data_IF_780014913765
#
_entry.id   IF_780014913765
#
_cell.length_a   1.000
_cell.length_b   1.000
_cell.length_c   1.000
_cell.angle_alpha   90.00
_cell.angle_beta   90.00
_cell.angle_gamma   90.00
#
_symmetry.space_group_name_H-M   'P 1'
#
loop_
_entity.id
_entity.type
_entity.pdbx_description
1 polymer ?
#
# COMPACT_ATOMS: atom_id res chain seq x y z
N UNK A 1 -11.64 1.92 1.01
CA UNK A 1 -10.73 2.31 1.14
C UNK A 1 -10.46 4.21 1.16
N UNK A 2 -11.13 5.04 3.00
CA UNK A 2 -11.37 6.10 2.83
C UNK A 2 -10.11 6.81 3.92
N UNK A 3 -10.01 8.00 3.60
CA UNK A 3 -8.57 8.72 4.38
C UNK A 3 -8.98 10.03 4.85
N UNK A 4 -9.08 10.72 5.78
CA UNK A 4 -9.40 12.03 5.85
C UNK A 4 -8.45 12.82 6.69
N UNK A 5 -8.48 13.88 6.81
CA UNK A 5 -6.97 14.55 6.68
C UNK A 5 -7.88 16.47 7.64
N UNK A 6 -7.14 16.02 8.49
CA UNK A 6 -7.63 17.93 9.49
C UNK A 6 -6.19 18.17 9.88
N UNK A 7 -5.69 19.92 10.53
CA UNK A 7 -4.99 19.78 10.86
C UNK A 7 -4.99 19.99 12.25
N UNK A 8 -3.96 19.44 13.10
CA UNK A 8 -3.41 18.65 14.00
C UNK A 8 -2.58 20.23 14.81
N UNK A 9 -3.43 20.84 16.01
CA UNK A 9 -3.10 22.02 16.59
C UNK A 9 -1.82 21.52 18.29
N UNK A 10 -1.08 22.21 18.35
CA UNK A 10 -0.48 21.90 20.27
C UNK A 10 -0.75 20.49 20.55
N UNK A 11 -0.45 19.71 19.77
CA UNK A 11 -1.00 18.34 20.65
C UNK A 11 -0.36 17.09 20.40
N UNK A 12 0.85 17.57 19.84
CA UNK A 12 2.02 16.97 19.24
C UNK A 12 1.85 15.39 18.49
N UNK A 13 2.22 14.63 18.41
CA UNK A 13 1.89 13.38 17.66
C UNK A 13 0.96 12.52 18.71
N UNK A 14 -0.67 12.16 18.12
CA UNK A 14 -1.71 11.50 18.64
C UNK A 14 -1.32 9.88 18.79
N UNK A 15 -1.74 9.78 20.08
CA UNK A 15 -2.08 8.22 20.56
C UNK A 15 -3.24 7.62 19.18
N UNK A 16 -4.12 8.29 19.45
CA UNK A 16 -5.45 8.27 18.59
C UNK A 16 -5.85 9.27 17.56
N UNK A 17 -6.30 8.79 16.44
CA UNK A 17 -7.33 9.52 15.75
C UNK A 17 -8.63 8.85 15.04
N UNK A 18 -9.85 9.65 15.27
CA UNK A 18 -10.60 8.99 14.26
C UNK A 18 -11.40 10.31 13.37
N UNK A 19 -12.12 10.47 12.65
CA UNK A 19 -12.89 11.31 12.67
C UNK A 19 -13.74 12.52 13.15
N UNK A 20 -13.61 12.31 14.07
CA UNK A 20 -14.10 13.18 15.19
C UNK A 20 -13.58 13.96 16.08
N UNK A 21 -12.21 13.25 16.36
CA UNK A 21 -11.47 14.03 17.26
C UNK A 21 -9.76 13.46 17.49
N UNK A 22 -8.39 13.73 17.57
CA UNK A 22 -7.36 13.60 17.76
C UNK A 22 -7.08 13.60 19.29
N UNK A 23 -6.77 12.24 19.85
CA UNK A 23 -5.97 12.26 21.23
C UNK A 23 -4.40 12.24 21.54
N UNK A 24 -3.95 13.04 22.38
CA UNK A 24 -2.56 12.88 23.02
C UNK A 24 -2.16 12.69 24.00
N UNK A 25 -1.76 11.55 25.01
CA UNK A 25 -1.69 11.28 26.43
C UNK A 25 0.02 11.33 26.87
N UNK A 26 -0.07 12.98 26.83
CA UNK A 26 1.44 12.93 27.86
C UNK A 26 1.38 12.53 28.88
N UNK A 27 2.99 12.90 29.69
CA UNK A 27 2.94 12.77 31.11
C UNK A 27 2.33 13.00 32.10
N UNK A 28 2.28 14.37 31.76
CA UNK A 28 1.00 15.33 32.80
C UNK A 28 -0.19 16.04 32.19
N UNK A 29 0.02 15.84 30.50
CA UNK A 29 -1.50 16.42 30.10
C UNK A 29 -2.39 15.28 29.03
N UNK A 30 -3.59 15.54 28.96
CA UNK A 30 -3.98 14.43 28.10
C UNK A 30 -5.03 15.69 27.00
N UNK A 31 -4.47 15.74 25.78
CA UNK A 31 -4.19 16.82 24.84
C UNK A 31 -5.98 16.28 24.06
N UNK A 32 -6.82 16.76 23.91
CA UNK A 32 -7.91 16.52 22.78
C UNK A 32 -8.32 17.38 21.82
N UNK A 33 -7.99 16.85 20.18
CA UNK A 33 -7.99 18.39 19.18
C UNK A 33 -9.59 17.40 18.71
N UNK A 34 -10.86 17.99 18.51
CA UNK A 34 -11.64 18.10 17.79
C UNK A 34 -11.80 18.24 16.20
N UNK A 35 -13.07 17.74 15.60
CA UNK A 35 -12.98 18.35 14.44
C UNK A 35 -14.50 19.17 14.61
N UNK A 36 -15.16 19.09 14.98
CA UNK A 36 -16.44 20.11 15.07
C UNK A 36 -16.54 19.46 16.86
N UNK A 37 -17.89 21.23 16.78
CA UNK A 37 -18.33 21.37 18.62
C UNK A 37 -18.52 20.43 19.19
N UNK A 38 -18.35 20.28 20.51
CA UNK A 38 -18.99 19.42 21.70
C UNK A 38 -18.96 20.40 23.19
N UNK A 39 -20.76 20.47 22.88
CA UNK A 39 -20.64 21.22 24.20
C UNK A 39 -21.18 20.66 25.51
N UNK A 40 -21.11 19.70 25.05
CA UNK A 40 -21.16 18.38 26.66
C UNK A 40 -20.86 17.13 26.27
N UNK A 41 -19.27 17.30 26.13
CA UNK A 41 -18.26 16.52 25.96
C UNK A 41 -17.93 15.81 27.42
N UNK A 42 -17.83 14.74 28.04
CA UNK A 42 -17.29 14.08 28.88
C UNK A 42 -16.12 13.36 28.49
N UNK A 43 -15.33 13.37 29.21
CA UNK A 43 -13.88 12.46 29.15
C UNK A 43 -13.84 12.02 30.23
N UNK A 44 -13.80 10.92 30.02
CA UNK A 44 -12.72 10.16 31.40
C UNK A 44 -12.08 8.92 30.90
N UNK A 45 -10.99 8.72 31.86
CA UNK A 45 -9.81 8.37 31.78
C UNK A 45 -10.01 6.98 32.83
N UNK A 46 -9.64 5.63 32.73
CA UNK A 46 -9.24 5.17 33.71
C UNK A 46 -8.02 3.84 33.33
N UNK A 47 -7.34 3.19 34.56
CA UNK A 47 -6.60 2.51 34.32
C UNK A 47 -6.63 1.28 35.32
N UNK A 48 -7.41 0.31 34.61
CA UNK A 48 -7.78 -1.19 34.91
C UNK A 48 -9.36 -0.70 35.37
N UNK A 49 -9.87 -0.86 36.44
CA UNK A 49 -11.20 -0.69 37.37
C UNK A 49 -11.06 0.63 38.16
N UNK A 50 -9.94 1.34 37.92
CA UNK A 50 -9.87 2.81 38.56
C UNK A 50 -9.97 4.09 37.53
N UNK A 51 -10.88 4.89 37.76
CA UNK A 51 -11.44 6.15 37.01
C UNK A 51 -10.34 7.03 38.01
N UNK A 52 -9.25 7.50 36.68
CA UNK A 52 -8.18 8.84 36.91
C UNK A 52 -8.48 10.24 36.46
N UNK A 53 -9.46 10.18 35.51
CA UNK A 53 -10.12 11.81 35.26
C UNK A 53 -11.34 11.45 35.04
N UNK A 54 -12.30 12.19 35.25
CA UNK A 54 -13.60 12.22 34.95
C UNK A 54 -13.79 13.80 34.70
N UNK A 55 -13.80 14.10 34.02
CA UNK A 55 -14.58 15.78 33.47
C UNK A 55 -15.77 15.74 31.90
N UNK A 56 -16.22 17.10 32.31
CA UNK A 56 -16.70 17.77 31.27
C UNK A 56 -16.16 18.89 30.36
N UNK A 57 -16.28 18.97 29.67
CA UNK A 57 -15.18 20.06 28.45
C UNK A 57 -16.42 20.07 27.42
N UNK A 58 -16.05 21.36 26.74
CA UNK A 58 -16.39 21.83 25.85
C UNK A 58 -15.33 21.88 24.20
N UNK A 59 -15.27 21.05 24.03
CA UNK A 59 -14.55 20.59 22.80
C UNK A 59 -14.87 21.52 21.64
N UNK A 60 -14.09 21.63 20.94
CA UNK A 60 -14.06 23.08 19.47
C UNK A 60 -13.09 22.50 18.38
N UNK A 61 -13.44 22.55 17.23
CA UNK A 61 -12.60 22.75 15.97
C UNK A 61 -11.24 23.50 16.16
N UNK A 62 -11.38 24.74 16.86
CA UNK A 62 -10.47 25.90 16.95
C UNK A 62 -9.17 26.08 17.52
N UNK A 63 -9.59 25.34 18.79
CA UNK A 63 -8.82 25.10 20.10
C UNK A 63 -8.62 23.84 20.91
N UNK A 64 -7.08 22.99 20.58
CA UNK A 64 -6.94 21.52 21.29
C UNK A 64 -7.68 22.10 22.65
N UNK A 65 -8.77 20.94 23.65
CA UNK A 65 -8.17 21.15 25.04
C UNK A 65 -7.34 20.65 25.85
N UNK A 66 -6.85 20.95 26.96
CA UNK A 66 -5.80 20.52 27.43
C UNK A 66 -6.27 20.29 29.23
N UNK A 67 -6.36 18.57 29.44
CA UNK A 67 -6.39 18.79 30.72
C UNK A 67 -5.19 17.69 31.54
N UNK A 68 -4.87 18.22 32.77
CA UNK A 68 -3.67 17.65 33.47
C UNK A 68 -4.40 16.24 34.11
N UNK A 69 -3.41 15.53 34.34
CA UNK A 69 -3.58 14.42 34.92
C UNK A 69 -2.28 13.66 35.23
N UNK A 70 -2.23 13.06 36.60
CA UNK A 70 -1.17 11.87 37.18
C UNK A 70 -1.35 10.75 36.52
N UNK A 71 0.03 10.77 35.36
CA UNK A 71 -0.49 9.24 34.80
C UNK A 71 -0.06 8.54 35.52
N UNK A 72 -0.88 7.07 35.90
CA UNK A 72 -0.82 6.25 36.65
C UNK A 72 0.34 5.24 36.17
N UNK A 73 0.90 4.46 36.73
CA UNK A 73 1.68 2.96 36.36
C UNK A 73 0.73 2.11 35.08
N UNK A 74 0.98 1.29 34.63
CA UNK A 74 -0.15 0.64 33.78
C UNK A 74 -0.80 1.78 32.22
N UNK A 75 -1.78 0.68 31.52
CA UNK A 75 -2.14 0.66 30.56
C UNK A 75 -3.60 1.82 30.90
N UNK A 76 -3.25 2.36 30.57
CA UNK A 76 -5.16 3.23 30.39
C UNK A 76 -5.56 3.33 29.27
N UNK A 77 -6.93 3.07 29.46
CA UNK A 77 -7.94 3.30 28.60
C UNK A 77 -8.98 5.11 28.82
N UNK A 78 -9.12 5.56 27.51
CA UNK A 78 -9.52 7.02 27.69
C UNK A 78 -10.93 7.01 26.72
N UNK A 79 -11.87 7.14 26.82
CA UNK A 79 -13.32 7.42 26.28
C UNK A 79 -13.55 8.98 26.24
N UNK A 80 -14.52 9.25 25.33
CA UNK A 80 -14.97 11.09 25.32
C UNK A 80 -16.11 10.20 24.55
N UNK A 81 -17.03 10.92 25.12
CA UNK A 81 -18.67 10.79 24.88
C UNK A 81 -19.25 12.99 24.99
N UNK A 82 -20.19 12.58 23.78
CA UNK A 82 -20.73 13.66 23.58
C UNK A 82 -22.53 13.46 23.10
N UNK A 83 -23.38 13.90 23.83
CA UNK A 83 -24.56 13.76 23.12
C UNK A 83 -25.04 12.29 23.75
N UNK A 84 -24.40 11.37 24.83
CA UNK A 84 -24.85 10.11 25.08
C UNK A 84 -24.06 8.99 23.70
N UNK A 85 -23.32 9.69 22.97
CA UNK A 85 -22.67 8.88 21.90
C UNK A 85 -20.86 9.15 22.54
N UNK A 86 -20.44 7.70 22.06
CA UNK A 86 -19.09 7.22 21.99
C UNK A 86 -18.62 8.73 20.91
N UNK A 87 -17.69 9.55 21.06
CA UNK A 87 -17.04 10.26 19.86
C UNK A 87 -15.54 9.95 19.66
N UNK A 88 -14.89 9.02 20.79
CA UNK A 88 -13.60 8.57 21.02
C UNK A 88 -13.54 7.20 21.92
N UNK A 89 -12.79 6.57 21.43
CA UNK A 89 -12.27 5.51 22.35
C UNK A 89 -11.27 4.84 22.41
N UNK A 90 -9.96 4.81 23.26
CA UNK A 90 -8.23 4.57 23.18
C UNK A 90 -8.04 3.61 24.10
N UNK A 91 -7.31 2.84 24.04
CA UNK A 91 -6.73 1.99 25.02
C UNK A 91 -5.07 1.89 24.32
N UNK A 92 -4.60 1.90 25.35
CA UNK A 92 -3.23 2.14 25.44
C UNK A 92 -2.79 -0.17 25.16
N UNK A 93 -2.18 -0.47 24.32
CA UNK A 93 -1.61 -1.86 24.18
C UNK A 93 -0.56 -1.68 24.74
N UNK A 94 -0.33 -3.07 25.79
CA UNK A 94 1.08 -3.25 26.08
C UNK A 94 1.87 -3.55 25.08
N UNK A 95 3.67 -3.03 25.71
CA UNK A 95 4.43 -3.01 24.69
C UNK A 95 4.88 -4.38 24.06
N UNK A 96 4.35 -5.77 24.49
CA UNK A 96 4.80 -6.75 24.38
C UNK A 96 3.89 -7.17 23.36
N UNK A 97 2.80 -6.48 22.98
CA UNK A 97 2.01 -7.02 21.57
C UNK A 97 2.54 -6.43 20.54
N UNK A 98 3.55 -5.24 20.85
CA UNK A 98 4.55 -5.10 19.56
C UNK A 98 5.64 -5.93 18.90
N UNK A 99 5.28 -7.01 18.76
CA UNK A 99 6.30 -8.04 18.09
C UNK A 99 6.77 -7.35 16.38
N UNK A 100 7.70 -6.73 16.42
CA UNK A 100 8.04 -6.24 15.00
C UNK A 100 8.25 -7.47 14.04
N UNK A 101 7.24 -7.65 13.10
CA UNK A 101 7.23 -8.96 12.54
C UNK A 101 8.73 -8.72 11.46
N UNK A 102 9.09 -10.24 11.52
CA UNK A 102 10.48 -10.11 10.81
C UNK A 102 10.74 -9.29 9.44
N UNK A 103 12.10 -9.00 9.40
CA UNK A 103 12.05 -8.42 7.87
C UNK A 103 11.88 -9.44 6.95
N UNK A 104 11.29 -9.19 5.84
CA UNK A 104 11.00 -9.99 5.08
C UNK A 104 12.49 -10.22 3.96
N UNK A 105 12.74 -11.62 4.04
CA UNK A 105 13.87 -11.94 3.19
C UNK A 105 13.82 -11.55 1.48
N UNK A 106 15.03 -10.76 1.28
CA UNK A 106 15.48 -9.65 0.39
C UNK A 106 14.89 -11.08 -1.15
N UNK A 107 14.40 -10.46 -2.42
CA UNK A 107 14.30 -11.54 -3.32
C UNK A 107 15.46 -12.17 -3.68
N UNK A 108 15.74 -12.88 -4.06
CA UNK A 108 16.81 -13.98 -4.27
C UNK A 108 17.42 -13.54 -5.67
N UNK A 109 18.64 -13.66 -6.28
CA UNK A 109 19.27 -13.34 -7.01
C UNK A 109 18.70 -14.01 -8.35
N UNK A 110 18.57 -13.62 -9.45
CA UNK A 110 17.64 -14.05 -10.61
C UNK A 110 18.84 -15.53 -11.20
N UNK A 111 20.01 -15.25 -10.76
CA UNK A 111 21.31 -16.40 -11.21
C UNK A 111 21.06 -17.65 -10.18
N UNK A 112 19.95 -17.08 -8.93
CA UNK A 112 19.67 -18.31 -8.35
C UNK A 112 18.38 -19.34 -7.92
N UNK A 113 17.42 -18.26 -8.79
CA UNK A 113 15.82 -18.96 -8.96
C UNK A 113 16.35 -20.37 -10.10
N UNK A 114 15.23 -21.47 -10.05
CA UNK A 114 15.34 -22.60 -10.67
C UNK A 114 15.39 -22.74 -12.01
N UNK A 115 14.30 -22.27 -12.49
CA UNK A 115 13.38 -22.56 -13.40
C UNK A 115 12.95 -20.76 -14.02
N UNK A 116 12.85 -20.96 -15.63
CA UNK A 116 12.40 -19.78 -16.32
C UNK A 116 11.14 -19.11 -15.73
N UNK A 117 10.07 -20.06 -15.42
CA UNK A 117 8.52 -19.94 -14.87
C UNK A 117 8.58 -19.01 -13.79
N UNK A 118 9.32 -19.71 -12.44
CA UNK A 118 10.48 -19.06 -11.41
C UNK A 118 10.71 -17.88 -11.83
N UNK A 119 11.60 -17.40 -12.85
CA UNK A 119 12.19 -16.04 -13.23
C UNK A 119 10.98 -15.34 -13.38
N UNK A 120 10.08 -16.01 -13.83
CA UNK A 120 8.83 -14.97 -14.72
C UNK A 120 8.05 -14.52 -13.61
N UNK A 121 7.60 -15.55 -12.59
CA UNK A 121 7.03 -15.24 -11.58
C UNK A 121 7.82 -14.11 -10.51
N UNK A 122 9.12 -14.15 -10.08
CA UNK A 122 10.22 -13.35 -9.89
C UNK A 122 9.64 -12.07 -10.40
N UNK A 123 9.81 -11.72 -11.60
CA UNK A 123 9.84 -10.36 -12.18
C UNK A 123 8.91 -10.03 -11.93
N UNK A 124 7.38 -10.74 -11.94
CA UNK A 124 5.83 -10.11 -11.89
C UNK A 124 6.14 -9.65 -10.52
N UNK A 125 6.58 -10.20 -9.46
CA UNK A 125 6.54 -10.34 -7.79
C UNK A 125 7.27 -8.37 -7.77
N UNK A 126 8.18 -8.63 -8.63
CA UNK A 126 9.20 -7.06 -8.37
C UNK A 126 8.57 -5.70 -9.17
N UNK A 127 7.82 -6.47 -10.08
CA UNK A 127 7.09 -5.34 -11.37
C UNK A 127 5.69 -4.81 -10.19
N UNK A 128 5.17 -6.26 -9.70
CA UNK A 128 3.91 -5.03 -8.66
C UNK A 128 3.93 -4.81 -7.34
N UNK A 129 4.88 -5.20 -6.81
CA UNK A 129 5.71 -4.58 -5.47
C UNK A 129 6.70 -3.81 -5.54
N UNK A 130 6.97 -3.36 -6.91
CA UNK A 130 8.56 -2.01 -6.95
C UNK A 130 9.49 -2.26 -6.12
N UNK A 131 10.20 -3.03 -6.32
CA UNK A 131 11.23 -3.24 -5.02
C UNK A 131 12.26 -2.39 -5.51
N UNK A 132 12.85 -1.16 -5.15
CA UNK A 132 13.75 -0.83 -5.12
C UNK A 132 14.72 -0.99 -5.45
N UNK A 133 15.66 -2.15 -4.91
CA UNK A 133 16.70 -2.57 -5.37
C UNK A 133 17.08 -3.20 -6.62
N UNK A 134 15.95 -4.03 -7.09
CA UNK A 134 15.73 -5.03 -8.14
C UNK A 134 15.11 -4.28 -9.15
N UNK A 135 15.24 -4.44 -10.60
CA UNK A 135 14.19 -4.46 -11.56
C UNK A 135 13.73 -5.50 -12.44
N UNK A 136 12.58 -5.94 -12.38
CA UNK A 136 11.59 -7.26 -12.98
C UNK A 136 12.42 -7.82 -14.47
N UNK A 137 13.42 -6.80 -14.78
CA UNK A 137 13.57 -6.78 -16.51
C UNK A 137 14.93 -8.03 -16.08
N UNK A 138 16.13 -7.70 -14.68
CA UNK A 138 16.82 -8.68 -14.52
C UNK A 138 16.50 -10.35 -14.56
N UNK A 139 15.26 -10.44 -14.21
CA UNK A 139 14.77 -11.88 -14.05
C UNK A 139 14.08 -12.49 -15.64
N UNK A 140 13.51 -12.29 -16.24
CA UNK A 140 13.05 -12.13 -17.05
C UNK A 140 14.11 -12.09 -18.35
N UNK A 141 14.80 -11.47 -18.24
CA UNK A 141 16.45 -11.34 -19.12
C UNK A 141 17.42 -12.78 -19.06
N UNK A 142 17.40 -13.17 -17.23
CA UNK A 142 17.77 -14.63 -16.82
C UNK A 142 17.47 -15.50 -17.64
N UNK A 143 15.62 -15.40 -17.40
CA UNK A 143 14.54 -16.80 -18.06
C UNK A 143 14.67 -16.73 -19.33
N UNK A 144 15.30 -15.83 -20.09
CA UNK A 144 15.46 -15.57 -21.66
C UNK A 144 16.55 -16.27 -22.28
N UNK A 145 17.75 -16.54 -21.01
CA UNK A 145 19.43 -16.80 -21.02
C UNK A 145 19.23 -18.64 -21.37
N UNK A 146 18.12 -19.14 -20.47
CA UNK A 146 17.69 -20.27 -20.04
C UNK A 146 16.93 -20.71 -21.43
N UNK A 147 16.18 -19.82 -21.38
CA UNK A 147 15.03 -20.75 -22.61
C UNK A 147 14.60 -19.24 -23.44
N UNK A 148 15.28 -19.21 -24.69
CA UNK A 148 14.91 -18.00 -25.75
C UNK A 148 13.62 -17.73 -25.76
N UNK A 149 12.87 -19.10 -25.77
CA UNK A 149 11.59 -18.92 -26.41
C UNK A 149 10.15 -19.04 -25.24
N UNK A 150 10.59 -18.31 -23.79
CA UNK A 150 10.11 -18.57 -22.91
C UNK A 150 8.77 -16.83 -23.39
N UNK A 151 7.58 -17.94 -23.47
CA UNK A 151 6.88 -16.69 -23.93
C UNK A 151 6.33 -16.04 -22.85
N UNK A 152 6.31 -16.25 -21.73
CA UNK A 152 5.90 -15.20 -20.53
C UNK A 152 6.91 -14.18 -20.23
N UNK A 153 8.36 -14.69 -20.82
CA UNK A 153 9.25 -14.15 -19.76
C UNK A 153 9.51 -13.09 -20.92
N UNK A 154 9.21 -13.31 -22.91
CA UNK A 154 9.28 -12.54 -23.86
C UNK A 154 8.21 -11.05 -23.46
N UNK A 155 7.09 -11.82 -22.93
CA UNK A 155 5.67 -10.36 -22.90
C UNK A 155 6.34 -9.75 -21.69
N UNK A 156 6.59 -10.57 -20.75
CA UNK A 156 7.41 -9.14 -19.63
C UNK A 156 8.49 -8.44 -20.04
N UNK A 157 9.04 -8.93 -20.97
CA UNK A 157 10.06 -7.64 -21.64
C UNK A 157 9.16 -7.00 -22.66
N UNK A 158 8.63 -7.55 -23.44
CA UNK A 158 7.84 -6.40 -24.29
C UNK A 158 7.40 -5.38 -22.86
N UNK A 159 6.22 -6.19 -22.28
CA UNK A 159 5.56 -4.73 -21.70
C UNK A 159 6.31 -3.77 -20.50
N UNK A 160 7.84 -4.69 -20.53
CA UNK A 160 8.87 -3.31 -19.74
C UNK A 160 9.23 -2.39 -20.70
N UNK A 161 9.56 -2.97 -21.91
CA UNK A 161 10.29 -2.21 -22.89
C UNK A 161 9.01 -1.07 -23.03
N UNK A 162 8.20 -1.45 -23.42
CA UNK A 162 6.91 -0.99 -23.51
C UNK A 162 6.72 0.61 -22.82
N UNK A 163 6.84 -0.04 -21.58
CA UNK A 163 6.87 1.30 -19.92
C UNK A 163 8.22 1.98 -20.36
N UNK A 164 8.96 2.03 -20.63
CA UNK A 164 10.22 2.46 -20.78
C UNK A 164 10.73 2.95 -22.05
N UNK A 165 9.80 3.38 -23.00
CA UNK A 165 9.46 4.08 -24.16
C UNK A 165 10.73 2.99 -25.15
N UNK A 166 11.08 2.05 -25.04
CA UNK A 166 12.10 1.28 -26.19
C UNK A 166 10.71 0.48 -27.01
N UNK A 167 10.18 1.23 -27.94
CA UNK A 167 9.03 0.84 -28.32
C UNK A 167 9.44 -0.28 -29.22
N UNK A 168 10.48 -0.26 -30.40
CA UNK A 168 11.18 -1.36 -31.16
C UNK A 168 11.91 -2.51 -30.70
N UNK A 169 12.19 -2.33 -29.44
CA UNK A 169 12.64 -3.61 -28.94
C UNK A 169 11.33 -4.07 -28.10
N UNK A 170 10.06 -3.54 -27.68
CA UNK A 170 9.03 -4.32 -26.91
C UNK A 170 8.68 -5.02 -28.37
N UNK A 171 8.13 -4.42 -29.25
CA UNK A 171 7.43 -4.92 -30.39
C UNK A 171 8.06 -6.70 -30.83
N UNK A 172 9.44 -6.64 -30.46
CA UNK A 172 10.17 -7.68 -31.23
C UNK A 172 9.92 -8.48 -29.81
N UNK A 173 9.75 -8.00 -28.76
CA UNK A 173 9.65 -9.57 -27.65
C UNK A 173 8.44 -9.76 -27.82
N UNK A 174 7.28 -8.79 -27.89
CA UNK A 174 5.85 -9.28 -28.10
C UNK A 174 6.04 -10.14 -29.24
N UNK A 175 6.32 -9.79 -30.59
CA UNK A 175 6.26 -10.41 -31.71
C UNK A 175 6.45 -11.72 -31.71
N UNK A 176 7.82 -12.66 -30.85
CA UNK A 176 8.41 -13.56 -30.68
C UNK A 176 8.05 -14.25 -29.42
N UNK A 177 7.33 -13.30 -28.66
CA UNK A 177 6.57 -14.45 -27.43
C UNK A 177 4.94 -14.98 -28.21
N UNK A 178 4.17 -14.21 -29.51
CA UNK A 178 3.18 -14.37 -29.50
C UNK A 178 3.93 -15.39 -30.85
N UNK A 179 4.67 -15.55 -31.59
CA UNK A 179 5.47 -17.01 -32.46
C UNK A 179 5.71 -17.59 -31.71
N UNK A 180 5.92 -18.16 -30.13
CA UNK A 180 6.16 -18.98 -29.30
C UNK A 180 4.77 -19.58 -28.92
N UNK A 181 3.64 -18.72 -28.30
CA UNK A 181 2.89 -19.39 -28.20
C UNK A 181 2.08 -19.92 -29.36
N UNK A 182 1.56 -19.54 -30.53
CA UNK A 182 1.11 -19.86 -31.96
C UNK A 182 1.78 -20.90 -32.37
N UNK A 183 3.18 -21.07 -31.92
CA UNK A 183 3.35 -22.20 -32.80
C UNK A 183 2.86 -23.42 -33.13
N UNK A 184 2.13 -23.93 -32.28
CA UNK A 184 1.73 -25.27 -32.01
C UNK A 184 0.22 -24.77 -32.06
N UNK A 185 -0.15 -23.87 -31.56
CA UNK A 185 -1.63 -23.50 -31.85
C UNK A 185 -1.99 -22.57 -32.55
N UNK A 186 -3.15 -22.19 -33.28
CA UNK A 186 -3.44 -21.23 -34.29
C UNK A 186 -4.32 -19.79 -33.27
N UNK A 187 -4.38 -19.56 -32.29
CA UNK A 187 -4.51 -18.98 -31.41
C UNK A 187 -4.23 -19.12 -29.96
N UNK A 188 -3.81 -17.60 -28.70
CA UNK A 188 -2.97 -18.17 -27.52
C UNK A 188 -4.54 -18.27 -27.06
N UNK A 189 -4.44 -18.67 -25.73
CA UNK A 189 -5.35 -18.99 -24.92
C UNK A 189 -6.09 -17.61 -24.43
N UNK A 190 -4.96 -16.60 -24.25
CA UNK A 190 -5.57 -15.51 -23.88
C UNK A 190 -5.05 -14.46 -24.83
N UNK A 191 -6.27 -12.99 -25.07
CA UNK A 191 -5.97 -11.96 -26.25
C UNK A 191 -4.87 -11.02 -25.57
N UNK A 192 -4.35 -11.49 -24.12
CA UNK A 192 -3.66 -10.30 -23.64
C UNK A 192 -1.97 -10.15 -24.31
N UNK A 193 -1.51 -11.23 -25.36
CA UNK A 193 -1.00 -11.04 -25.85
C UNK A 193 -0.99 -9.88 -27.27
N UNK A 194 -2.04 -10.48 -27.96
CA UNK A 194 -2.21 -9.65 -28.83
C UNK A 194 -2.77 -7.94 -28.45
N UNK A 195 -3.12 -7.79 -27.62
CA UNK A 195 -3.72 -6.75 -26.87
C UNK A 195 -2.29 -6.04 -26.36
N UNK A 196 -0.91 -6.52 -26.05
CA UNK A 196 -0.10 -5.91 -25.48
C UNK A 196 0.88 -5.53 -27.07
N UNK A 197 0.51 -6.01 -27.88
CA UNK A 197 1.30 -6.10 -29.19
C UNK A 197 0.33 -4.27 -29.91
N UNK A 198 -0.82 -4.95 -29.80
CA UNK A 198 -1.44 -3.40 -30.12
C UNK A 198 -1.09 -2.26 -29.80
N UNK A 199 -1.41 -2.51 -28.39
CA UNK A 199 -0.68 -1.03 -27.24
C UNK A 199 0.37 -0.34 -27.89
N UNK A 200 1.21 -1.35 -27.96
CA UNK A 200 3.00 -0.77 -28.55
C UNK A 200 3.06 -0.59 -29.95
N UNK A 201 2.07 -0.99 -31.18
CA UNK A 201 1.99 -0.32 -32.14
C UNK A 201 1.02 1.00 -31.85
N UNK A 202 0.33 1.36 -31.30
CA UNK A 202 -0.46 2.60 -31.84
C UNK A 202 0.62 3.30 -30.71
N UNK A 203 1.26 3.18 -29.52
CA UNK A 203 2.24 4.11 -29.26
C UNK A 203 3.71 4.49 -30.17
N UNK A 204 3.46 3.73 -31.38
CA UNK A 204 4.50 3.58 -32.52
C UNK A 204 3.33 4.54 -33.48
N UNK A 205 2.86 4.91 -33.44
CA UNK A 205 1.24 5.53 -34.13
C UNK A 205 1.18 4.63 -35.55
N UNK A 206 0.72 3.57 -35.39
CA UNK A 206 0.71 2.52 -36.25
C UNK A 206 -0.74 1.75 -35.98
N UNK A 207 -1.35 2.94 -36.38
CA UNK A 207 -2.93 2.74 -35.37
C UNK A 207 -3.57 1.38 -36.63
N UNK A 208 -3.41 1.39 -37.57
CA UNK A 208 -3.95 0.44 -38.74
C UNK A 208 -3.41 -0.93 -38.52
N UNK A 209 -2.69 -1.30 -38.37
CA UNK A 209 -1.58 -2.56 -37.60
C UNK A 209 -2.02 -2.66 -36.12
N UNK A 210 -2.35 -1.71 -35.38
CA UNK A 210 -2.73 -2.14 -33.93
C UNK A 210 -4.47 -2.65 -33.86
N UNK A 211 -5.08 -1.64 -34.58
CA UNK A 211 -6.67 -2.00 -34.67
C UNK A 211 -6.89 -3.29 -35.31
N UNK A 212 -5.83 -4.11 -36.14
CA UNK A 212 -5.86 -5.70 -36.53
C UNK A 212 -5.12 -6.73 -35.09
N UNK A 213 -4.39 -6.23 -34.56
CA UNK A 213 -4.05 -7.35 -33.47
C UNK A 213 -4.84 -7.15 -32.32
N UNK A 214 -6.24 -5.87 -32.36
CA UNK A 214 -6.99 -5.70 -31.40
C UNK A 214 -8.50 -6.54 -31.74
N UNK A 215 -8.73 -7.00 -32.99
CA UNK A 215 -9.43 -7.79 -33.87
C UNK A 215 -9.65 -9.11 -33.74
#
# INVERSE_FOLDING_TARGET
FSQYWYPIQKIGTPDYANLKCALSLQAEHVWIQATETFGDAHVEITCGNKTILSEQVTLNAASPVMLSWARPEGCVAISVTAGGKTIACYREEKPDNLKKPPVKDPMPLASEVRSADELYLAGVHVEQYRDPAVMPDAYWLEGLKRDPYHADCLLGMAKYCCQMGRLSEAERYARKGLDSLTKFNMHTQSGDPYYLLGLILEEQERTTEAYDQYR
#
